data_IF_593616959507
#
_entry.id   IF_593616959507
#
_cell.length_a   1.000
_cell.length_b   1.000
_cell.length_c   1.000
_cell.angle_alpha   90.00
_cell.angle_beta   90.00
_cell.angle_gamma   90.00
#
_symmetry.space_group_name_H-M   'P 1'
#
loop_
_entity.id
_entity.type
_entity.pdbx_description
1 polymer ?
#
# COMPACT_ATOMS: atom_id res chain seq x y z
N UNK A 1 17.73 -3.14 -21.38
CA UNK A 1 16.87 -3.22 -20.43
C UNK A 1 16.25 -4.77 -20.45
N UNK A 2 16.30 -5.51 -19.63
CA UNK A 2 15.62 -6.65 -19.57
C UNK A 2 14.20 -7.03 -19.35
N UNK A 3 13.59 -8.02 -19.89
CA UNK A 3 12.37 -8.11 -19.78
C UNK A 3 12.04 -7.53 -18.10
N UNK A 4 12.49 -8.39 -17.02
CA UNK A 4 12.34 -8.28 -15.83
C UNK A 4 12.08 -6.52 -15.21
N UNK A 5 12.54 -5.67 -16.11
CA UNK A 5 12.56 -4.56 -15.49
C UNK A 5 10.97 -3.88 -16.13
N UNK A 6 10.44 -4.38 -17.32
CA UNK A 6 9.28 -4.19 -17.40
C UNK A 6 8.05 -4.95 -16.66
N UNK A 7 8.35 -5.91 -16.05
CA UNK A 7 7.82 -6.73 -15.26
C UNK A 7 7.18 -5.94 -14.02
N UNK A 8 8.48 -5.74 -13.48
CA UNK A 8 8.41 -4.69 -12.23
C UNK A 8 8.09 -3.10 -12.42
N UNK A 9 7.97 -2.90 -13.78
CA UNK A 9 7.29 -1.40 -13.74
C UNK A 9 5.91 -1.42 -13.69
N UNK A 10 5.52 -2.78 -14.50
CA UNK A 10 4.00 -2.83 -14.53
C UNK A 10 3.66 -3.61 -13.00
N UNK A 11 4.29 -4.08 -12.37
CA UNK A 11 3.56 -4.52 -11.20
C UNK A 11 3.68 -3.39 -9.89
N UNK A 12 4.17 -2.29 -9.91
CA UNK A 12 4.41 -0.78 -9.62
C UNK A 12 3.11 -0.28 -10.01
N UNK A 13 2.69 0.08 -11.58
CA UNK A 13 2.08 0.92 -11.59
C UNK A 13 0.60 -0.19 -11.22
N UNK A 14 0.37 -1.10 -11.12
CA UNK A 14 -0.92 -2.06 -11.06
C UNK A 14 -1.10 -1.73 -9.34
N UNK A 15 -0.10 -1.63 -8.51
CA UNK A 15 0.36 -1.98 -6.92
C UNK A 15 -0.49 -0.13 -7.24
N UNK A 16 0.52 0.79 -7.32
CA UNK A 16 -0.08 2.10 -7.40
C UNK A 16 -1.55 2.92 -7.93
N UNK A 17 -2.01 1.66 -8.66
CA UNK A 17 -3.61 1.92 -9.31
C UNK A 17 -4.71 1.32 -8.19
N UNK A 18 -3.65 0.57 -7.46
CA UNK A 18 -4.71 -0.47 -6.57
C UNK A 18 -4.96 1.00 -5.35
N UNK A 19 -3.83 1.37 -5.12
CA UNK A 19 -3.82 2.22 -3.36
C UNK A 19 -5.11 3.41 -4.13
N UNK A 20 -4.87 4.03 -5.21
CA UNK A 20 -6.33 5.11 -5.89
C UNK A 20 -7.66 4.35 -5.59
N UNK A 21 -7.56 3.36 -6.10
CA UNK A 21 -8.82 2.84 -6.84
C UNK A 21 -9.29 2.59 -5.16
N UNK A 22 -8.65 1.68 -3.98
CA UNK A 22 -9.20 1.81 -2.89
C UNK A 22 -9.21 2.41 -1.95
N UNK A 23 -8.63 4.01 -1.96
CA UNK A 23 -9.16 5.39 -1.39
C UNK A 23 -10.80 5.68 -1.95
N UNK A 24 -11.18 5.46 -2.88
CA UNK A 24 -12.11 5.89 -4.08
C UNK A 24 -13.15 4.62 -3.39
N UNK A 25 -13.06 3.75 -3.39
CA UNK A 25 -13.53 2.34 -2.49
C UNK A 25 -14.04 2.44 -1.11
N UNK A 26 -13.39 3.03 -0.46
CA UNK A 26 -13.39 3.31 0.94
C UNK A 26 -14.29 4.89 1.25
N UNK A 27 -14.01 5.68 0.53
CA UNK A 27 -14.76 6.49 0.34
C UNK A 27 -16.15 6.53 0.02
N UNK A 28 -17.08 5.75 -1.15
CA UNK A 28 -17.96 5.24 -1.51
C UNK A 28 -18.85 4.56 -0.46
N UNK A 29 -17.57 3.66 0.22
CA UNK A 29 -18.15 2.74 2.05
C UNK A 29 -19.01 3.57 2.57
N UNK A 30 -18.21 4.38 3.42
CA UNK A 30 -18.38 5.58 4.12
C UNK A 30 -19.79 6.35 3.53
N UNK A 31 -20.27 6.95 2.42
CA UNK A 31 -20.96 7.46 1.53
C UNK A 31 -22.06 6.96 1.76
N UNK A 32 -22.21 5.28 1.36
CA UNK A 32 -22.95 4.44 1.65
C UNK A 32 -23.67 4.11 2.89
N UNK A 33 -22.69 4.14 3.77
CA UNK A 33 -23.22 4.15 5.40
C UNK A 33 -23.51 5.29 5.98
N UNK A 34 -24.48 6.38 5.41
CA UNK A 34 -24.70 7.33 5.73
C UNK A 34 -23.57 8.44 6.65
N UNK A 35 -22.55 8.26 6.35
CA UNK A 35 -21.35 8.45 7.31
C UNK A 35 -21.25 9.79 7.07
N UNK A 36 -21.07 10.77 8.01
CA UNK A 36 -20.88 12.14 7.94
C UNK A 36 -19.60 12.58 6.77
N UNK A 37 -19.73 13.29 6.14
CA UNK A 37 -18.68 13.83 5.30
C UNK A 37 -17.38 13.64 6.41
N UNK A 38 -17.43 14.75 7.08
CA UNK A 38 -15.89 15.25 7.91
C UNK A 38 -15.14 13.49 8.25
N UNK A 39 -16.07 12.34 8.51
CA UNK A 39 -14.99 11.13 8.26
C UNK A 39 -13.92 10.73 6.95
N UNK A 40 -14.60 11.17 5.96
CA UNK A 40 -13.54 11.29 4.64
C UNK A 40 -12.29 11.73 5.07
N UNK A 41 -11.86 13.09 5.37
CA UNK A 41 -10.38 13.05 5.68
C UNK A 41 -9.96 12.30 6.77
N UNK A 42 -10.37 11.41 7.78
CA UNK A 42 -9.81 10.62 8.44
C UNK A 42 -9.15 9.54 7.87
N UNK A 43 -9.77 8.93 6.76
CA UNK A 43 -9.26 7.72 6.31
C UNK A 43 -7.73 8.49 5.44
N UNK A 44 -7.74 9.40 5.11
CA UNK A 44 -6.39 9.98 4.56
C UNK A 44 -5.80 9.94 6.53
N UNK A 45 -6.34 10.29 7.32
CA UNK A 45 -5.82 10.67 8.32
C UNK A 45 -5.03 9.33 9.26
N UNK A 46 -5.75 8.02 9.28
CA UNK A 46 -4.84 7.02 9.88
C UNK A 46 -4.15 6.07 8.77
N UNK A 47 -4.49 6.64 7.66
CA UNK A 47 -3.73 6.00 6.22
C UNK A 47 -1.98 6.64 6.80
N UNK A 48 -2.11 7.81 7.08
CA UNK A 48 -0.71 8.88 6.84
C UNK A 48 -0.24 8.40 8.46
N UNK A 49 -0.95 8.16 9.50
CA UNK A 49 -0.37 7.48 11.01
C UNK A 49 0.00 6.31 10.76
N UNK A 50 -0.47 5.29 10.12
CA UNK A 50 -0.13 3.89 9.66
C UNK A 50 1.83 4.11 9.45
N UNK A 51 1.41 4.73 8.61
CA UNK A 51 2.88 5.14 7.20
C UNK A 51 3.82 5.39 8.06
N UNK A 52 3.42 6.62 8.72
CA UNK A 52 4.59 7.18 9.68
C UNK A 52 5.00 6.29 10.68
N UNK A 53 4.23 6.24 11.63
CA UNK A 53 4.43 5.01 12.63
C UNK A 53 5.04 3.87 12.68
N UNK A 54 4.86 3.17 11.09
CA UNK A 54 5.17 2.36 10.61
C UNK A 54 6.71 2.29 10.40
N UNK A 55 7.28 3.28 9.63
CA UNK A 55 7.97 3.80 8.48
C UNK A 55 9.64 3.70 9.13
N UNK A 56 9.67 3.43 10.10
CA UNK A 56 10.86 3.16 10.76
C UNK A 56 11.20 1.45 10.88
N UNK A 57 10.14 1.12 10.95
CA UNK A 57 10.28 -0.87 11.02
C UNK A 57 10.43 -1.49 9.92
N UNK A 58 9.27 -0.70 9.18
CA UNK A 58 9.37 -1.15 7.56
C UNK A 58 10.57 -1.23 6.48
N UNK A 59 11.83 0.61 7.13
CA UNK A 59 12.77 0.17 6.18
C UNK A 59 13.86 -1.02 6.51
N UNK A 60 13.76 -1.14 7.99
CA UNK A 60 14.86 -1.89 8.23
C UNK A 60 14.41 -3.77 7.72
N UNK A 61 12.95 -4.19 8.15
CA UNK A 61 12.42 -4.92 7.46
C UNK A 61 12.47 -5.07 6.01
N UNK A 62 12.22 -4.07 4.79
CA UNK A 62 13.09 -3.95 3.91
C UNK A 62 14.61 -4.56 3.44
N UNK A 63 15.30 -4.28 4.19
CA UNK A 63 16.67 -4.75 3.90
C UNK A 63 17.25 -5.55 4.08
N UNK A 64 16.12 -6.29 5.35
CA UNK A 64 17.08 -7.72 5.22
C UNK A 64 15.70 -8.87 4.61
N UNK A 65 15.46 -8.48 3.88
CA UNK A 65 14.56 -9.67 2.89
C UNK A 65 15.11 -9.21 1.63
N UNK A 66 14.87 -10.13 0.36
CA UNK A 66 14.82 -9.60 -0.87
C UNK A 66 13.72 -9.01 -1.41
N UNK A 67 13.73 -7.65 -2.02
CA UNK A 67 12.89 -6.81 -2.29
C UNK A 67 11.67 -7.19 -3.00
N UNK A 68 11.64 -7.93 -3.71
CA UNK A 68 10.80 -8.63 -4.55
C UNK A 68 9.74 -9.61 -3.32
N UNK A 69 10.30 -10.07 -2.62
CA UNK A 69 9.57 -10.77 -1.28
C UNK A 69 8.81 -9.67 -0.35
N UNK A 70 9.28 -8.49 -0.27
CA UNK A 70 8.83 -7.09 0.57
C UNK A 70 7.86 -6.70 -0.32
N UNK A 71 7.99 -6.65 -1.64
CA UNK A 71 6.80 -6.14 -2.20
C UNK A 71 5.97 -7.19 -2.22
N UNK A 72 5.73 -7.95 -2.54
CA UNK A 72 4.90 -9.30 -2.22
C UNK A 72 4.15 -9.40 -1.03
N UNK A 73 4.87 -9.39 0.05
CA UNK A 73 4.22 -9.34 1.21
C UNK A 73 3.22 -8.36 1.37
N UNK A 74 3.95 -6.88 1.31
CA UNK A 74 3.32 -5.45 1.22
C UNK A 74 1.87 -5.47 0.44
N UNK A 75 2.08 -6.21 -1.05
CA UNK A 75 0.88 -6.34 -1.97
C UNK A 75 -0.15 -7.37 -1.15
N UNK A 76 0.37 -8.22 -0.77
CA UNK A 76 -0.70 -9.61 0.17
C UNK A 76 -1.30 -8.67 1.36
N UNK A 77 -0.87 -8.24 2.51
CA UNK A 77 -1.25 -7.53 3.29
C UNK A 77 -2.35 -5.98 2.69
N UNK A 78 -2.58 -5.38 1.69
CA UNK A 78 -3.36 -4.88 0.79
C UNK A 78 -4.34 -5.35 0.38
N UNK A 79 -4.39 -6.55 0.19
CA UNK A 79 -5.34 -7.55 -0.28
C UNK A 79 -6.49 -7.69 0.60
N UNK A 80 -5.78 -8.19 1.72
CA UNK A 80 -6.00 -8.91 3.37
C UNK A 80 -7.00 -7.12 3.81
N UNK A 81 -6.65 -6.05 3.55
CA UNK A 81 -7.15 -4.58 3.80
C UNK A 81 -8.62 -4.58 2.62
N UNK A 82 -8.05 -4.58 1.51
CA UNK A 82 -9.10 -5.16 0.67
C UNK A 82 -10.42 -6.15 1.03
N UNK A 83 -10.21 -7.04 1.60
CA UNK A 83 -10.74 -8.22 1.98
C UNK A 83 -11.61 -7.96 2.94
N UNK A 84 -11.09 -6.95 4.03
CA UNK A 84 -12.10 -6.46 5.34
C UNK A 84 -13.01 -5.52 4.68
N UNK A 85 -12.60 -4.89 4.14
CA UNK A 85 -13.87 -4.11 2.87
C UNK A 85 -15.09 -4.23 3.02
N UNK A 86 -14.93 -6.07 1.71
CA UNK A 86 -15.58 -6.68 1.72
C UNK A 86 -16.41 -7.13 2.42
N UNK A 87 -16.20 -7.61 3.40
CA UNK A 87 -17.00 -8.39 4.78
C UNK A 87 -17.53 -6.87 5.79
N UNK A 88 -17.44 -5.82 5.49
CA UNK A 88 -18.12 -4.64 5.89
C UNK A 88 -17.49 -4.44 7.48
N UNK A 89 -16.12 -4.46 6.93
CA UNK A 89 -15.17 -4.32 8.76
C UNK A 89 -15.06 -2.61 8.38
N UNK A 90 -14.96 -1.90 9.30
CA UNK A 90 -15.11 -0.81 9.87
C UNK A 90 -13.65 -0.01 8.53
N UNK A 91 -14.04 0.79 7.96
CA UNK A 91 -13.34 1.36 6.74
C UNK A 91 -12.03 2.03 7.29
N UNK A 92 -11.92 2.34 8.17
CA UNK A 92 -11.05 3.30 8.84
C UNK A 92 -9.67 2.39 9.52
N UNK A 93 -10.54 1.31 9.89
CA UNK A 93 -9.31 -0.08 10.23
C UNK A 93 -8.96 -0.36 8.96
N UNK A 94 -9.69 -0.84 7.87
CA UNK A 94 -9.10 -1.70 6.83
C UNK A 94 -8.20 -0.91 6.23
N UNK A 95 -8.42 0.41 5.89
CA UNK A 95 -7.60 1.57 4.83
C UNK A 95 -6.43 1.68 6.00
N UNK A 96 -6.59 1.75 7.77
CA UNK A 96 -5.43 1.91 8.66
C UNK A 96 -3.97 0.18 7.87
N UNK A 97 -4.71 -0.56 7.62
CA UNK A 97 -3.78 -2.03 7.44
C UNK A 97 -3.44 -1.71 6.18
N UNK A 98 -4.03 -0.94 4.92
CA UNK A 98 -3.75 -0.82 3.66
C UNK A 98 -2.68 -0.17 3.74
N UNK A 99 -2.86 1.34 4.50
CA UNK A 99 -1.17 2.33 4.94
C UNK A 99 -0.32 1.51 5.65
N UNK A 100 -0.28 0.38 6.09
CA UNK A 100 0.84 -0.52 6.87
C UNK A 100 0.99 -0.84 5.42
N UNK A 101 0.63 -1.96 4.69
CA UNK A 101 1.06 -2.43 3.09
C UNK A 101 2.05 -1.38 2.65
N UNK A 102 1.36 -0.40 2.27
CA UNK A 102 1.81 0.69 1.24
C UNK A 102 3.34 1.21 1.73
N UNK A 103 3.31 0.90 2.92
CA UNK A 103 4.27 1.94 4.29
C UNK A 103 5.78 0.56 3.71
N UNK A 104 5.20 -0.60 3.87
CA UNK A 104 6.45 -1.58 3.47
C UNK A 104 6.79 -1.85 1.80
N UNK A 105 5.71 -1.33 1.24
CA UNK A 105 5.86 -1.46 0.09
C UNK A 105 6.96 -0.54 -0.65
N UNK A 106 6.85 0.62 0.00
CA UNK A 106 7.53 2.43 -0.42
C UNK A 106 9.22 2.05 -0.43
N UNK A 107 9.71 1.58 0.56
CA UNK A 107 10.59 0.96 0.34
C UNK A 107 11.49 0.58 -0.60
N UNK A 108 10.96 -0.68 -0.70
CA UNK A 108 11.47 -1.95 -1.60
C UNK A 108 11.30 -1.58 -3.29
N UNK A 109 10.31 -0.69 -3.27
CA UNK A 109 10.04 -0.39 -4.64
C UNK A 109 11.50 0.72 -5.22
N UNK A 110 11.76 1.30 -4.33
CA UNK A 110 12.68 2.43 -4.77
C UNK A 110 14.25 1.84 -4.83
N UNK A 111 14.30 0.57 -3.52
CA UNK A 111 15.33 -0.18 -3.64
C UNK A 111 15.17 -1.59 -4.56
N UNK A 112 14.19 -1.78 -5.63
CA UNK A 112 14.92 -2.46 -6.65
C UNK A 112 15.07 -1.55 -7.61
N UNK A 113 14.53 -0.18 -8.25
CA UNK A 113 15.25 0.26 -9.40
C UNK A 113 16.56 0.55 -8.99
N UNK A 114 17.23 0.69 -8.06
CA UNK A 114 18.87 0.74 -7.54
C UNK A 114 19.20 -0.42 -8.12
N UNK A 115 18.77 -1.43 -7.86
CA UNK A 115 19.25 -2.89 -7.83
C UNK A 115 19.30 -3.18 -9.43
N UNK A 116 18.36 -2.76 -10.14
CA UNK A 116 17.57 -3.15 -12.25
C UNK A 116 18.94 -2.18 -12.59
N UNK A 117 19.19 -0.63 -12.12
CA UNK A 117 19.69 0.05 -12.96
C UNK A 117 21.22 0.00 -13.13
N UNK A 118 22.32 -0.21 -14.44
CA UNK A 118 23.48 -0.35 -14.40
C UNK A 118 24.34 0.66 -13.11
N UNK A 119 25.26 0.08 -12.14
CA UNK A 119 26.07 0.73 -11.50
C UNK A 119 26.94 1.39 -13.07
N UNK A 120 26.66 2.88 -13.00
CA UNK A 120 27.74 4.09 -14.13
C UNK A 120 29.22 3.61 -12.91
#
# INVERSE_FOLDING_TARGET
MGSGFYIIMAAQFFSSLADNALLVAAIALLAQADSPAWLTPYLKFFFVISYVVLAPYVGVFADRLPKGTVMFIANTVKIAGCAMMLFEVNPLIAYALVGLGAAAYSPAKYGILTEYLPHS
#
